data_IF_358172951481
#
_entry.id   IF_358172951481
#
_cell.length_a   1.000
_cell.length_b   1.000
_cell.length_c   1.000
_cell.angle_alpha   90.00
_cell.angle_beta   90.00
_cell.angle_gamma   90.00
#
_symmetry.space_group_name_H-M   'P 1'
#
loop_
_entity.id
_entity.type
_entity.pdbx_description
1 polymer ?
#
# COMPACT_ATOMS: atom_id res chain seq x y z
N UNK A 1 -16.91 -20.57 4.10
CA UNK A 1 -15.74 -19.78 3.44
C UNK A 1 -15.97 -17.91 3.20
N UNK A 2 -16.35 -17.04 3.51
CA UNK A 2 -16.36 -15.90 3.79
C UNK A 2 -15.46 -15.62 5.40
N UNK A 3 -15.68 -16.40 5.83
CA UNK A 3 -14.52 -16.14 7.30
C UNK A 3 -13.24 -16.61 7.09
N UNK A 4 -13.39 -17.96 6.43
CA UNK A 4 -11.51 -17.95 6.26
C UNK A 4 -11.01 -16.98 5.73
N UNK A 5 -11.52 -16.16 4.61
CA UNK A 5 -10.96 -15.52 3.43
C UNK A 5 -11.04 -14.33 4.61
N UNK A 6 -11.79 -13.49 5.16
CA UNK A 6 -11.52 -12.68 6.50
C UNK A 6 -10.43 -12.41 6.90
N UNK A 7 -10.22 -14.42 7.69
CA UNK A 7 -8.99 -14.17 8.82
C UNK A 7 -7.69 -13.84 7.76
N UNK A 8 -7.73 -14.65 6.29
CA UNK A 8 -6.03 -14.38 5.39
C UNK A 8 -6.17 -13.40 5.44
N UNK A 9 -7.28 -12.34 4.67
CA UNK A 9 -6.96 -10.56 4.84
C UNK A 9 -7.11 -10.20 5.60
N UNK A 10 -7.20 -10.45 7.00
CA UNK A 10 -6.56 -9.69 7.99
C UNK A 10 -4.96 -9.65 8.51
N UNK A 11 -4.62 -11.04 8.23
CA UNK A 11 -2.89 -11.91 8.84
C UNK A 11 -2.27 -11.34 7.73
N UNK A 12 -2.64 -11.08 6.10
CA UNK A 12 -2.07 -10.33 5.04
C UNK A 12 -1.84 -8.85 5.43
N UNK A 13 -2.58 -8.45 5.78
CA UNK A 13 -2.81 -6.93 5.61
C UNK A 13 -2.06 -6.47 7.19
N UNK A 14 -2.11 -7.10 8.12
CA UNK A 14 -1.27 -6.79 9.25
C UNK A 14 0.25 -7.27 9.09
N UNK A 15 0.55 -8.05 8.62
CA UNK A 15 2.10 -8.02 7.77
C UNK A 15 2.40 -7.41 6.93
N UNK A 16 1.64 -6.88 5.57
CA UNK A 16 1.76 -5.92 5.02
C UNK A 16 2.45 -4.64 5.68
N UNK A 17 1.27 -4.05 6.65
CA UNK A 17 1.67 -3.07 7.29
C UNK A 17 2.93 -2.50 8.27
N UNK A 18 3.05 -4.16 8.84
CA UNK A 18 4.30 -4.30 9.38
C UNK A 18 5.45 -4.46 8.83
N UNK A 19 5.63 -4.69 7.56
CA UNK A 19 6.56 -4.22 6.67
C UNK A 19 6.97 -2.93 6.33
N UNK A 20 6.05 -2.41 5.52
CA UNK A 20 6.27 -1.17 5.04
C UNK A 20 6.66 -0.29 6.69
N UNK A 21 6.23 -0.28 8.23
CA UNK A 21 6.85 0.88 8.86
C UNK A 21 8.45 0.09 9.26
N UNK A 22 8.70 -1.01 9.11
CA UNK A 22 10.24 -1.09 8.90
C UNK A 22 11.03 -0.75 8.30
N UNK A 23 10.72 -1.63 6.51
CA UNK A 23 11.18 -0.25 5.45
C UNK A 23 11.32 0.97 5.84
N UNK A 24 10.20 1.68 6.15
CA UNK A 24 10.52 3.66 6.88
C UNK A 24 11.40 3.61 8.00
N UNK A 25 11.63 3.20 8.76
CA UNK A 25 12.78 2.97 9.44
C UNK A 25 13.70 2.57 9.03
N UNK A 26 13.97 1.56 8.67
CA UNK A 26 15.07 1.34 7.80
C UNK A 26 15.85 2.47 6.63
N UNK A 27 14.92 3.24 6.15
CA UNK A 27 15.23 4.34 5.18
C UNK A 27 15.66 5.44 5.63
N UNK A 28 15.06 5.54 6.71
CA UNK A 28 15.08 7.05 7.72
C UNK A 28 17.07 6.75 8.74
N UNK A 29 17.28 5.22 8.92
CA UNK A 29 18.95 5.13 9.33
C UNK A 29 19.68 5.41 8.21
N UNK A 30 19.47 4.94 7.22
CA UNK A 30 20.31 5.05 6.01
C UNK A 30 20.39 6.92 5.80
N UNK A 31 19.63 7.65 5.85
CA UNK A 31 19.48 8.64 5.52
C UNK A 31 20.48 9.66 6.52
N UNK A 32 20.02 9.08 7.85
CA UNK A 32 20.80 9.40 8.93
C UNK A 32 22.27 9.16 8.79
N UNK A 33 22.69 7.97 8.44
CA UNK A 33 23.75 7.59 8.07
C UNK A 33 24.89 8.48 6.99
N UNK A 34 23.86 9.01 5.64
CA UNK A 34 24.34 9.43 4.68
C UNK A 34 24.59 11.01 4.87
N UNK A 35 23.47 11.25 5.42
CA UNK A 35 23.38 13.17 5.45
C UNK A 35 24.07 13.54 6.98
N UNK A 36 23.79 12.52 7.96
CA UNK A 36 24.19 12.89 9.45
C UNK A 36 23.37 13.91 10.11
N UNK A 37 22.43 13.72 9.45
CA UNK A 37 20.71 14.59 9.74
C UNK A 37 19.51 14.18 10.36
N UNK A 38 19.29 13.56 11.85
CA UNK A 38 18.34 12.82 11.79
C UNK A 38 17.04 13.50 11.92
N UNK A 39 16.17 13.38 11.25
CA UNK A 39 14.81 13.94 10.53
C UNK A 39 13.50 13.03 10.40
N UNK A 40 13.27 11.89 11.55
CA UNK A 40 12.39 10.92 11.75
C UNK A 40 11.23 11.34 11.44
N UNK A 41 10.84 12.42 12.37
CA UNK A 41 9.48 13.41 12.14
C UNK A 41 8.95 13.76 11.06
N UNK A 42 10.10 14.47 9.93
CA UNK A 42 9.69 15.01 8.75
C UNK A 42 9.37 13.66 7.91
N UNK A 43 10.19 12.78 7.38
CA UNK A 43 9.91 11.47 6.93
C UNK A 43 8.89 10.70 7.37
N UNK A 44 8.57 10.49 8.54
CA UNK A 44 7.13 9.84 9.42
C UNK A 44 6.30 10.40 8.93
N UNK A 45 5.99 11.97 8.91
CA UNK A 45 4.61 13.00 8.50
C UNK A 45 4.91 12.95 7.52
N UNK A 46 5.58 13.06 6.36
CA UNK A 46 5.42 12.95 4.99
C UNK A 46 4.92 11.42 4.44
N UNK A 47 5.36 10.30 4.79
CA UNK A 47 4.28 9.00 4.74
C UNK A 47 3.25 9.32 4.89
N UNK A 48 2.64 9.66 6.24
CA UNK A 48 1.40 9.73 6.38
C UNK A 48 0.66 10.17 6.08
N UNK A 49 1.09 11.45 5.12
CA UNK A 49 0.59 12.73 4.57
C UNK A 49 0.66 11.82 2.92
N UNK A 50 1.17 11.32 2.40
CA UNK A 50 0.71 10.57 1.22
C UNK A 50 -0.25 9.10 1.36
N UNK A 51 -0.10 8.37 2.62
CA UNK A 51 -1.21 7.61 2.66
C UNK A 51 -2.31 8.16 2.83
N UNK A 52 -2.88 9.44 3.39
CA UNK A 52 -4.44 9.89 2.88
C UNK A 52 -4.33 10.40 1.91
N UNK A 53 -3.28 11.32 1.50
CA UNK A 53 -4.15 11.68 -0.26
C UNK A 53 -3.91 10.59 -1.22
N UNK A 54 -3.35 9.24 -0.81
CA UNK A 54 -3.93 7.75 -1.31
C UNK A 54 -4.79 7.44 -1.27
N UNK A 55 -5.39 7.53 0.10
CA UNK A 55 -7.30 7.35 0.27
C UNK A 55 -7.95 8.06 -0.01
N UNK A 56 -7.98 9.40 -0.07
CA UNK A 56 -8.86 9.93 -0.50
C UNK A 56 -8.41 10.27 -2.26
N UNK A 57 -7.87 10.13 -3.08
CA UNK A 57 -7.67 10.07 -4.78
C UNK A 57 -8.24 8.49 -4.99
N UNK A 58 -8.05 7.14 -3.91
CA UNK A 58 -8.94 6.27 -3.93
C UNK A 58 -10.40 6.22 -3.85
N UNK A 59 -10.70 6.97 -2.81
CA UNK A 59 -12.16 7.08 -2.14
C UNK A 59 -12.94 8.08 -3.79
N UNK A 60 -12.56 9.25 -4.27
CA UNK A 60 -12.92 9.37 -5.01
C UNK A 60 -13.14 8.83 -6.94
N UNK A 61 -12.20 7.59 -6.96
CA UNK A 61 -12.10 7.23 -7.76
C UNK A 61 -13.24 5.75 -7.99
N UNK A 62 -13.42 4.98 -6.73
CA UNK A 62 -14.34 4.39 -6.42
C UNK A 62 -15.91 4.78 -6.26
N UNK A 63 -16.21 6.22 -5.66
CA UNK A 63 -17.38 6.50 -5.95
C UNK A 63 -17.54 7.11 -7.82
N UNK A 64 -16.25 7.38 -8.51
CA UNK A 64 -16.66 7.54 -10.19
C UNK A 64 -17.32 6.78 -10.54
N UNK A 65 -16.06 5.16 -10.28
CA UNK A 65 -16.43 4.00 -10.87
C UNK A 65 -18.00 3.58 -10.68
N UNK A 66 -18.36 3.57 -9.25
CA UNK A 66 -19.57 3.09 -8.50
C UNK A 66 -21.28 4.40 -9.48
N UNK A 67 -21.05 5.40 -9.36
CA UNK A 67 -21.46 6.23 -10.35
C UNK A 67 -21.34 5.58 -11.59
N UNK A 68 -20.43 5.29 -12.56
CA UNK A 68 -20.24 4.75 -13.99
C UNK A 68 -21.43 3.03 -14.30
N UNK A 69 -21.58 2.28 -12.93
CA UNK A 69 -21.54 1.42 -13.37
C UNK A 69 -23.31 1.44 -12.84
N UNK A 70 -23.93 2.55 -12.53
CA UNK A 70 -25.29 2.76 -11.76
C UNK A 70 -25.49 2.26 -10.89
N UNK A 71 -24.67 1.84 -9.89
CA UNK A 71 -25.16 1.06 -9.06
C UNK A 71 -25.90 1.59 -7.61
N UNK A 72 -27.70 0.71 -7.62
CA UNK A 72 -28.53 0.59 -6.41
C UNK A 72 -28.45 0.58 -5.64
N UNK A 73 -28.27 0.23 -4.69
CA UNK A 73 -28.29 0.03 -3.09
C UNK A 73 -29.59 -0.81 -3.08
N UNK A 74 -29.46 -1.97 -2.08
CA UNK A 74 -30.20 -2.85 -1.63
C UNK A 74 -31.25 -3.37 -2.47
N UNK A 75 -31.16 -2.72 -3.66
CA UNK A 75 -32.24 -3.86 -5.17
C UNK A 75 -31.21 -5.26 -5.59
N UNK A 76 -31.73 -5.75 -6.09
CA UNK A 76 -31.01 -7.10 -6.91
C UNK A 76 -30.50 -6.78 -7.97
N UNK A 77 -28.74 -6.52 -7.60
CA UNK A 77 -28.18 -6.39 -8.65
C UNK A 77 -28.02 -7.35 -10.53
N UNK A 78 -28.33 -6.91 -11.10
CA UNK A 78 -28.32 -7.36 -12.50
C UNK A 78 -26.74 -8.17 -12.54
N UNK A 79 -26.41 -9.15 -13.76
CA UNK A 79 -24.85 -9.59 -14.02
C UNK A 79 -24.07 -8.50 -14.66
N UNK A 80 -24.67 -7.77 -15.16
CA UNK A 80 -23.28 -6.62 -15.23
C UNK A 80 -23.12 -5.96 -14.44
N UNK A 81 -23.51 -5.14 -13.07
CA UNK A 81 -23.19 -4.91 -12.13
C UNK A 81 -22.25 -5.59 -11.17
N UNK A 82 -22.89 -6.76 -11.38
CA UNK A 82 -21.63 -7.74 -10.66
C UNK A 82 -20.66 -7.92 -11.44
N UNK A 83 -20.45 -7.92 -12.51
CA UNK A 83 -19.47 -7.86 -13.56
C UNK A 83 -18.16 -6.67 -13.95
N UNK A 84 -19.01 -5.28 -13.42
CA UNK A 84 -18.61 -4.53 -12.90
C UNK A 84 -17.74 -4.44 -11.45
N UNK A 85 -18.06 -5.01 -10.61
CA UNK A 85 -17.68 -5.04 -9.59
C UNK A 85 -16.19 -5.55 -9.29
N UNK A 86 -15.91 -6.73 -10.54
CA UNK A 86 -14.95 -7.78 -10.52
C UNK A 86 -14.00 -6.91 -11.20
N UNK A 87 -14.34 -6.06 -12.12
CA UNK A 87 -13.22 -5.23 -12.70
C UNK A 87 -12.61 -3.91 -12.05
N UNK A 88 -13.49 -3.67 -10.85
CA UNK A 88 -12.72 -2.63 -10.00
C UNK A 88 -12.38 -3.03 -8.81
N UNK A 89 -11.93 -4.57 -8.43
CA UNK A 89 -11.17 -5.23 -8.02
C UNK A 89 -9.66 -5.77 -8.61
N UNK A 90 -9.87 -6.20 -9.72
CA UNK A 90 -8.87 -6.43 -10.84
C UNK A 90 -7.60 -5.17 -10.86
N UNK A 91 -8.34 -3.71 -11.53
CA UNK A 91 -7.43 -2.77 -11.37
C UNK A 91 -6.45 -2.24 -10.56
N UNK A 92 -6.74 -2.28 -8.98
CA UNK A 92 -6.11 -2.57 -8.24
C UNK A 92 -5.11 -3.38 -7.87
N UNK A 93 -5.62 -4.67 -8.04
CA UNK A 93 -4.78 -6.14 -8.08
C UNK A 93 -3.58 -5.51 -9.34
N UNK A 94 -3.97 -5.02 -10.38
CA UNK A 94 -2.56 -4.98 -11.46
C UNK A 94 -1.96 -4.09 -10.92
N UNK A 95 -2.28 -3.17 -10.42
CA UNK A 95 -1.17 -1.64 -10.07
C UNK A 95 -0.19 -2.37 -8.97
N UNK A 96 -1.18 -3.15 -8.02
CA UNK A 96 0.11 -3.90 -6.59
C UNK A 96 1.03 -4.32 -7.64
N UNK A 97 0.88 -5.44 -8.71
CA UNK A 97 1.86 -6.25 -8.99
C UNK A 97 2.77 -4.97 -9.80
N UNK A 98 2.77 -3.89 -10.29
CA UNK A 98 3.13 -2.93 -11.04
C UNK A 98 4.31 -2.26 -10.05
N UNK A 99 4.15 -2.22 -8.35
CA UNK A 99 4.44 -1.65 -7.67
C UNK A 99 5.62 -2.82 -7.29
N UNK A 100 4.99 -4.01 -7.31
CA UNK A 100 6.11 -4.93 -6.66
C UNK A 100 7.04 -5.19 -7.83
N UNK A 101 6.69 -4.87 -9.01
CA UNK A 101 7.96 -4.81 -9.96
C UNK A 101 9.24 -3.76 -10.09
N UNK A 102 8.44 -2.51 -9.61
CA UNK A 102 9.04 -1.02 -9.52
C UNK A 102 10.12 -1.69 -8.08
N UNK A 103 9.52 -2.36 -6.79
CA UNK A 103 9.97 -2.59 -5.60
C UNK A 103 11.05 -3.95 -6.18
N UNK A 104 10.94 -4.63 -6.76
CA UNK A 104 11.91 -5.09 -7.17
C UNK A 104 13.19 -5.01 -7.89
N UNK A 105 13.16 -4.26 -8.61
CA UNK A 105 14.09 -3.74 -9.51
C UNK A 105 14.82 -1.91 -9.11
N UNK A 106 14.31 -1.63 -7.90
CA UNK A 106 14.72 0.13 -7.44
C UNK A 106 15.14 -0.32 -5.89
N UNK A 107 14.33 -1.59 -5.04
CA UNK A 107 14.76 -1.62 -3.78
C UNK A 107 16.38 -1.93 -3.76
N UNK A 108 17.05 -0.91 -3.25
CA UNK A 108 19.17 -0.79 -3.20
C UNK A 108 18.97 -0.97 -1.76
N UNK A 109 18.72 -1.67 -1.02
CA UNK A 109 18.93 -2.05 0.77
C UNK A 109 18.89 -3.18 0.51
N UNK A 110 19.90 -3.85 0.14
CA UNK A 110 20.18 -5.68 0.12
C UNK A 110 20.47 -5.50 2.04
N UNK A 111 20.44 -7.08 2.50
CA UNK A 111 20.83 -6.89 3.37
C UNK A 111 22.32 -6.89 3.97
N UNK A 112 23.19 -7.06 3.41
CA UNK A 112 24.69 -6.53 3.47
C UNK A 112 24.75 -4.76 3.49
N UNK A 113 23.77 -4.06 3.04
CA UNK A 113 23.84 -2.68 2.97
C UNK A 113 23.06 -2.14 4.91
N UNK A 114 22.21 -2.94 5.01
CA UNK A 114 21.05 -3.00 5.96
C UNK A 114 22.21 -3.16 7.33
N UNK A 115 22.86 -4.05 7.49
CA UNK A 115 23.56 -4.40 8.26
C UNK A 115 24.64 -3.75 8.54
N UNK A 116 25.64 -3.07 7.76
CA UNK A 116 26.30 -1.75 7.29
C UNK A 116 25.80 -0.48 7.85
N UNK A 117 24.55 -0.18 8.30
CA UNK A 117 23.86 0.65 8.68
C UNK A 117 23.73 0.76 10.46
N UNK A 118 23.14 -0.74 10.79
CA UNK A 118 23.18 -1.39 12.00
C UNK A 118 24.01 -1.04 12.66
N UNK A 119 25.36 -1.77 12.32
CA UNK A 119 26.83 -1.88 12.88
C UNK A 119 27.41 -0.56 13.00
N UNK A 120 27.02 0.40 12.52
CA UNK A 120 27.68 1.98 12.19
C UNK A 120 26.63 3.07 12.99
N UNK A 121 26.02 2.88 13.72
CA UNK A 121 24.61 3.41 15.03
C UNK A 121 24.91 2.87 15.99
#
# INVERSE_FOLDING_TARGET
MILCSGIFMGLANALYWLMIFIMVADTIDYGDMKMGLRAEAVSYSAHSLIIKMGAAITGFLVGLMLDAIHYVPKVNQTSETINGFHLIYVVPSLLCLVSLYIYRKHYILNDEMLISVQLKL
#
